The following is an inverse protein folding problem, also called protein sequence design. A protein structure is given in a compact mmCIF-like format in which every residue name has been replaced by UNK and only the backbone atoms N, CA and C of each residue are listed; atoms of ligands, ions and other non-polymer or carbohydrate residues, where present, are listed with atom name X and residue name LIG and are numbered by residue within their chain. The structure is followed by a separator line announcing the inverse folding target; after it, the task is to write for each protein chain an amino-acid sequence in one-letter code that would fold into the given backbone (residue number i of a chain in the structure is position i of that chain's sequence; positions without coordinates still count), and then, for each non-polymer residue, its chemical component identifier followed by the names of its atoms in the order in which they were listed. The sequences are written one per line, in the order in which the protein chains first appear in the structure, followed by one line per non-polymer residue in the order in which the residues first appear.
data_IF_187288496682
#
_entry.id   IF_187288496682
#
_cell.length_a   1.000
_cell.length_b   1.000
_cell.length_c   1.000
_cell.angle_alpha   90.00
_cell.angle_beta   90.00
_cell.angle_gamma   90.00
#
_symmetry.space_group_name_H-M   'P 1'
#
loop_
_entity.id
_entity.type
_entity.pdbx_description
1 polymer ?
#
# COMPACT_ATOMS: atom_id res chain seq x y z
N UNK A 1 6.39 -4.97 14.79
CA UNK A 1 6.70 -4.98 13.37
C UNK A 1 5.25 -6.10 12.91
N UNK A 2 4.27 -5.71 12.73
CA UNK A 2 3.26 -6.62 11.72
C UNK A 2 3.41 -5.96 10.49
N UNK A 3 3.50 -6.86 9.42
CA UNK A 3 3.51 -5.97 8.04
C UNK A 3 1.95 -6.94 7.23
N UNK A 4 1.58 -6.48 6.73
CA UNK A 4 0.64 -7.01 5.78
C UNK A 4 1.11 -7.10 4.33
N UNK A 5 1.13 -8.23 3.84
CA UNK A 5 1.94 -8.43 2.45
C UNK A 5 0.64 -8.52 1.88
N UNK A 6 0.89 -7.88 0.37
CA UNK A 6 0.09 -8.23 -0.84
C UNK A 6 0.33 -8.63 -1.73
N UNK A 7 0.25 -9.83 -2.40
CA UNK A 7 0.66 -10.40 -3.76
C UNK A 7 0.24 -9.77 -5.07
N UNK A 8 0.70 -9.10 -6.26
CA UNK A 8 0.49 -8.87 -7.49
C UNK A 8 0.87 -10.08 -8.27
N UNK A 9 0.32 -10.86 -8.86
CA UNK A 9 0.83 -12.05 -9.35
C UNK A 9 1.95 -12.06 -10.55
N UNK A 10 1.45 -10.87 -11.30
CA UNK A 10 2.76 -10.68 -12.26
C UNK A 10 3.50 -10.25 -12.41
N UNK A 11 4.29 -9.68 -11.20
CA UNK A 11 5.55 -9.02 -11.20
C UNK A 11 6.42 -9.28 -10.22
N UNK A 12 5.91 -10.34 -9.00
CA UNK A 12 6.67 -10.63 -7.75
C UNK A 12 7.02 -9.08 -7.33
N UNK A 13 5.93 -8.19 -7.61
CA UNK A 13 5.97 -6.61 -6.67
C UNK A 13 5.28 -6.75 -5.25
N UNK A 14 5.99 -6.99 -4.16
CA UNK A 14 5.45 -6.85 -2.97
C UNK A 14 4.72 -5.62 -2.24
N UNK A 15 3.83 -5.39 -1.94
CA UNK A 15 3.29 -4.19 -1.34
C UNK A 15 3.31 -4.73 0.09
N UNK A 16 3.39 -3.52 0.75
CA UNK A 16 3.36 -3.71 2.66
C UNK A 16 2.96 -2.61 3.10
N UNK A 17 1.95 -3.23 4.11
CA UNK A 17 0.98 -2.21 5.11
C UNK A 17 1.54 -2.41 6.54
N UNK A 18 2.04 -1.42 6.79
CA UNK A 18 2.52 -1.04 8.10
C UNK A 18 1.38 -0.98 9.32
N UNK A 19 1.21 -1.77 10.08
CA UNK A 19 0.02 -1.84 11.03
C UNK A 19 0.55 -0.83 12.37
N UNK A 20 1.56 -1.13 12.64
CA UNK A 20 2.32 -0.62 14.04
C UNK A 20 2.11 1.34 12.98
N UNK A 21 1.99 1.89 12.12
CA UNK A 21 1.61 3.13 11.74
C UNK A 21 0.23 3.47 11.57
N UNK A 22 -0.50 2.50 12.52
CA UNK A 22 -2.02 3.25 12.14
C UNK A 22 -2.23 4.75 12.74
N UNK A 23 -3.00 5.28 11.73
CA UNK A 23 -3.20 6.90 12.06
C UNK A 23 -4.38 6.96 13.14
N UNK A 24 -4.74 7.82 13.99
CA UNK A 24 -5.83 8.35 14.34
C UNK A 24 -7.29 8.26 13.76
N UNK A 25 -7.34 7.46 12.28
CA UNK A 25 -8.25 7.54 11.91
C UNK A 25 -8.70 5.95 11.40
N UNK A 26 -7.75 5.91 12.22
CA UNK A 26 -7.47 3.48 12.01
C UNK A 26 -7.04 3.55 9.89
N UNK A 27 -6.09 3.86 9.91
CA UNK A 27 -5.50 3.88 8.62
C UNK A 27 -4.07 3.79 8.49
N UNK A 28 -3.60 3.03 7.74
CA UNK A 28 -2.22 2.14 7.98
C UNK A 28 -1.95 2.52 6.27
N UNK A 29 -0.30 3.66 6.85
CA UNK A 29 0.19 3.50 5.21
C UNK A 29 0.60 2.17 4.25
N UNK A 30 0.63 2.25 3.18
CA UNK A 30 1.05 1.38 1.98
C UNK A 30 2.18 1.81 1.39
N UNK A 31 3.09 0.83 1.16
CA UNK A 31 4.40 0.85 0.97
C UNK A 31 4.70 0.27 -0.63
N UNK A 32 5.28 0.63 -1.21
CA UNK A 32 5.94 -0.43 -2.64
C UNK A 32 7.62 -0.25 -2.73
N UNK A 33 8.23 -1.13 -2.10
CA UNK A 33 10.13 -0.93 -2.45
C UNK A 33 10.44 -0.58 -1.46
N UNK A 34 9.44 0.08 -0.22
CA UNK A 34 10.16 0.90 0.66
C UNK A 34 9.07 2.87 0.90
N UNK A 35 9.14 2.56 -0.95
CA UNK A 35 8.71 4.24 -0.64
C UNK A 35 6.69 4.01 -0.63
N UNK A 36 6.65 5.41 -0.16
CA UNK A 36 5.55 5.39 0.59
C UNK A 36 4.88 6.15 -0.77
N UNK A 37 3.47 5.23 -0.85
CA UNK A 37 2.51 5.37 -1.84
C UNK A 37 1.23 5.42 -1.87
N UNK A 38 0.54 5.56 -0.52
CA UNK A 38 -0.66 5.88 -0.42
C UNK A 38 -0.60 5.89 1.41
N UNK A 39 -1.59 6.60 2.22
CA UNK A 39 -1.83 7.00 3.37
C UNK A 39 -2.35 5.91 3.75
N UNK A 40 -3.56 5.36 3.04
CA UNK A 40 -4.54 4.61 3.56
C UNK A 40 -4.55 2.99 2.56
N UNK A 41 -5.42 1.67 2.58
CA UNK A 41 -5.57 1.03 1.65
C UNK A 41 -7.05 1.56 0.22
N UNK A 42 -7.53 2.78 1.37
CA UNK A 42 -8.59 2.90 0.49
C UNK A 42 -8.21 4.22 -0.37
N UNK A 43 -6.82 4.99 -0.27
CA UNK A 43 -6.76 5.61 -0.99
C UNK A 43 -5.79 5.19 -2.02
N UNK A 44 -4.54 4.27 -1.66
CA UNK A 44 -4.45 3.33 -3.10
C UNK A 44 -5.12 2.66 -3.85
N UNK A 45 -6.51 1.78 -3.58
CA UNK A 45 -7.13 1.37 -4.44
C UNK A 45 -7.97 2.50 -4.93
N UNK A 46 -8.42 3.64 -4.77
CA UNK A 46 -8.46 4.86 -5.69
C UNK A 46 -7.47 5.26 -6.72
N UNK A 47 -6.56 5.44 -6.24
CA UNK A 47 -5.22 5.51 -6.91
C UNK A 47 -4.99 4.51 -8.24
N UNK A 48 -5.15 3.25 -7.96
CA UNK A 48 -5.04 2.36 -8.59
C UNK A 48 -6.80 2.19 -9.91
N UNK A 49 -7.50 2.30 -9.51
CA UNK A 49 -8.84 2.93 -10.13
C UNK A 49 -8.57 4.27 -11.54
N UNK A 50 -7.69 4.73 -10.75
CA UNK A 50 -7.75 6.49 -11.96
C UNK A 50 -6.60 6.12 -12.61
N UNK A 51 -5.42 5.34 -12.27
CA UNK A 51 -3.75 5.37 -12.59
C UNK A 51 -3.10 3.63 -12.41
N UNK A 52 -3.66 2.47 -13.30
CA UNK A 52 -2.86 1.34 -12.62
C UNK A 52 -1.60 1.15 -12.73
N UNK A 53 -0.90 0.85 -11.59
CA UNK A 53 0.28 0.89 -11.58
C UNK A 53 1.40 2.38 -11.18
N UNK A 54 0.68 3.19 -10.82
CA UNK A 54 1.09 4.26 -10.35
C UNK A 54 2.10 4.11 -9.68
N UNK A 55 2.70 3.46 -8.94
CA UNK A 55 3.75 2.86 -8.34
C UNK A 55 4.96 2.25 -9.10
N UNK A 56 4.91 2.26 -10.55
CA UNK A 56 5.71 1.81 -11.15
C UNK A 56 6.64 3.66 -12.12
#
# INVERSE_FOLDING_TARGET
MVLLILFLEKNFTFLTMDLDKENSYGQCPIYYEDELIANSLEEFLRKMDQTPNYYR
#
